data_IF_967106188183
#
_entry.id   IF_967106188183
#
_cell.length_a   1.000
_cell.length_b   1.000
_cell.length_c   1.000
_cell.angle_alpha   90.00
_cell.angle_beta   90.00
_cell.angle_gamma   90.00
#
_symmetry.space_group_name_H-M   'P 1'
#
loop_
_entity.id
_entity.type
_entity.pdbx_description
1 polymer ?
#
# COMPACT_ATOMS: atom_id res chain seq x y z
N UNK A 1 -10.60 -28.04 9.96
CA UNK A 1 -9.90 -26.73 9.45
C UNK A 1 -11.13 -25.55 9.92
N UNK A 2 -10.69 -24.30 10.62
CA UNK A 2 -11.33 -23.01 10.29
C UNK A 2 -11.75 -22.34 8.96
N UNK A 3 -12.57 -21.91 8.98
CA UNK A 3 -12.37 -20.94 7.37
C UNK A 3 -11.71 -19.61 7.87
N UNK A 4 -11.61 -19.60 6.52
CA UNK A 4 -10.70 -18.32 6.06
C UNK A 4 -11.23 -16.86 7.07
N UNK A 5 -12.60 -16.86 6.81
CA UNK A 5 -13.40 -15.60 7.73
C UNK A 5 -13.75 -16.17 9.11
N UNK A 6 -13.76 -16.64 9.79
CA UNK A 6 -13.34 -16.98 10.92
C UNK A 6 -11.77 -16.53 11.45
N UNK A 7 -10.73 -17.27 10.57
CA UNK A 7 -9.10 -17.18 11.03
C UNK A 7 -9.19 -15.62 11.57
N UNK A 8 -9.70 -14.95 10.25
CA UNK A 8 -9.61 -13.44 10.10
C UNK A 8 -10.47 -12.50 10.67
N UNK A 9 -11.98 -13.00 11.68
CA UNK A 9 -12.74 -12.49 12.77
C UNK A 9 -11.53 -12.59 14.28
N UNK A 10 -10.95 -13.72 14.08
CA UNK A 10 -9.79 -14.36 15.06
C UNK A 10 -8.92 -13.56 15.37
N UNK A 11 -8.44 -12.39 14.49
CA UNK A 11 -7.04 -11.45 14.48
C UNK A 11 -7.57 -10.25 15.36
N UNK A 12 -8.58 -10.15 15.55
CA UNK A 12 -9.13 -8.64 16.33
C UNK A 12 -8.71 -8.78 17.71
N UNK A 13 -8.98 -9.70 18.61
CA UNK A 13 -8.62 -9.37 19.76
C UNK A 13 -6.91 -9.46 20.13
N UNK A 14 -6.31 -9.98 18.50
CA UNK A 14 -4.54 -9.78 18.80
C UNK A 14 -4.01 -8.75 18.09
N UNK A 15 -4.73 -7.82 17.68
CA UNK A 15 -4.29 -6.74 16.70
C UNK A 15 -4.85 -5.52 18.22
N UNK A 16 -3.36 -4.66 17.48
CA UNK A 16 -2.79 -3.93 18.99
C UNK A 16 -2.70 -2.32 18.11
N UNK A 17 -3.07 -2.09 17.08
CA UNK A 17 -3.15 -0.67 16.51
C UNK A 17 -4.17 -0.37 15.22
N UNK A 18 -4.53 -1.24 14.77
CA UNK A 18 -5.19 -1.42 13.58
C UNK A 18 -6.50 -2.59 13.97
N UNK A 19 -7.92 -2.37 12.70
CA UNK A 19 -8.42 -3.33 13.34
C UNK A 19 -8.62 -4.10 11.68
N UNK A 20 -9.10 -5.14 11.65
CA UNK A 20 -9.78 -6.00 10.51
C UNK A 20 -10.53 -5.43 9.73
N UNK A 21 -10.61 -4.88 8.82
CA UNK A 21 -12.08 -4.49 7.72
C UNK A 21 -12.93 -5.47 7.80
N UNK A 22 -14.27 -6.05 7.62
CA UNK A 22 -15.30 -6.88 6.80
C UNK A 22 -15.06 -6.90 5.62
N UNK A 23 -14.81 -8.02 4.80
CA UNK A 23 -14.86 -8.15 3.68
C UNK A 23 -16.23 -8.70 2.78
N UNK A 24 -16.81 -8.23 1.48
CA UNK A 24 -17.92 -8.60 0.68
C UNK A 24 -17.40 -10.21 0.72
N UNK A 25 -18.58 -11.15 0.06
CA UNK A 25 -18.36 -11.92 -0.53
C UNK A 25 -16.95 -12.20 -2.23
N UNK A 26 -17.82 -11.41 -3.08
CA UNK A 26 -16.34 -11.17 -4.20
C UNK A 26 -15.16 -10.48 -3.59
N UNK A 27 -14.72 -10.11 -2.14
CA UNK A 27 -13.58 -9.94 -1.44
C UNK A 27 -12.89 -11.27 -1.20
N UNK A 28 -14.31 -11.83 -0.41
CA UNK A 28 -13.19 -13.40 0.08
C UNK A 28 -13.20 -14.11 -1.08
N UNK A 29 -13.69 -14.02 -2.34
CA UNK A 29 -13.41 -14.85 -3.72
C UNK A 29 -11.82 -14.37 -3.65
N UNK A 30 -11.70 -13.04 -3.71
CA UNK A 30 -10.57 -12.61 -4.39
C UNK A 30 -9.30 -13.28 -3.80
N UNK A 31 -9.71 -13.23 -2.66
CA UNK A 31 -8.70 -13.59 -1.22
C UNK A 31 -8.17 -14.83 -1.62
N UNK A 32 -9.21 -15.65 -1.71
CA UNK A 32 -8.98 -17.48 -2.05
C UNK A 32 -8.46 -17.75 -3.08
N UNK A 33 -8.74 -16.70 -4.38
CA UNK A 33 -7.78 -16.97 -5.35
C UNK A 33 -6.26 -16.80 -5.13
N UNK A 34 -5.62 -15.40 -4.54
CA UNK A 34 -4.77 -14.64 -4.22
C UNK A 34 -3.99 -16.14 -3.27
N UNK A 35 -4.84 -16.74 -2.37
CA UNK A 35 -3.99 -17.54 -1.48
C UNK A 35 -3.93 -18.85 -2.35
N UNK A 36 -5.06 -19.31 -2.76
CA UNK A 36 -4.44 -20.60 -3.56
C UNK A 36 -3.37 -20.38 -4.92
N UNK A 37 -3.34 -19.04 -5.23
CA UNK A 37 -2.01 -18.91 -6.88
C UNK A 37 -1.93 -17.44 -6.69
N UNK A 38 -0.93 -16.72 -5.69
CA UNK A 38 -0.64 -15.29 -5.26
C UNK A 38 -0.42 -14.79 -6.60
N UNK A 39 0.30 -15.56 -7.96
CA UNK A 39 0.69 -15.13 -9.05
C UNK A 39 -0.80 -14.88 -9.95
N UNK A 40 -2.11 -15.09 -9.73
CA UNK A 40 -3.73 -14.83 -10.36
C UNK A 40 -3.49 -13.64 -10.80
N UNK A 41 -3.49 -13.74 -12.58
CA UNK A 41 -3.52 -11.91 -13.04
C UNK A 41 -5.04 -11.39 -12.74
N UNK A 42 -6.00 -12.21 -12.84
CA UNK A 42 -7.16 -11.52 -13.13
C UNK A 42 -7.31 -11.24 -10.98
N UNK A 43 -6.75 -12.01 -10.42
CA UNK A 43 -7.47 -11.49 -8.72
C UNK A 43 -6.63 -10.60 -8.39
N UNK A 44 -4.70 -10.58 -8.80
CA UNK A 44 -4.10 -9.11 -9.28
C UNK A 44 -4.77 -8.00 -9.33
N UNK A 45 -5.23 -8.12 -10.47
CA UNK A 45 -5.68 -6.88 -11.16
C UNK A 45 -7.37 -5.85 -10.43
N UNK A 46 -7.27 -7.03 -9.15
CA UNK A 46 -8.66 -5.91 -8.71
C UNK A 46 -8.35 -5.35 -7.40
N UNK A 47 -6.84 -5.56 -7.22
CA UNK A 47 -6.14 -4.84 -5.75
C UNK A 47 -5.93 -3.71 -6.30
N UNK A 48 -5.57 -2.52 -5.25
CA UNK A 48 -5.08 -3.06 -4.24
C UNK A 48 -6.95 -3.00 -3.39
N UNK A 49 -6.99 -3.55 -2.23
CA UNK A 49 -7.78 -4.06 -1.25
C UNK A 49 -7.63 -3.31 0.13
N UNK A 50 -8.47 -3.03 0.92
CA UNK A 50 -8.20 -1.89 2.24
C UNK A 50 -9.07 -3.61 3.23
N UNK A 51 -7.78 -4.19 3.65
CA UNK A 51 -7.57 -4.93 4.91
C UNK A 51 -7.91 -4.51 6.50
N UNK A 52 -6.99 -3.20 6.26
CA UNK A 52 -7.81 -2.91 7.93
C UNK A 52 -7.62 -1.59 7.77
N UNK A 53 -8.21 -0.83 9.08
CA UNK A 53 -8.33 0.68 9.72
C UNK A 53 -7.57 0.66 11.03
N UNK A 54 -6.42 1.91 11.04
CA UNK A 54 -5.86 2.10 12.35
C UNK A 54 -7.22 2.09 13.36
N UNK A 55 -6.68 1.43 14.53
CA UNK A 55 -7.63 2.43 15.57
C UNK A 55 -7.67 3.80 16.08
N UNK A 56 -8.69 4.45 16.23
CA UNK A 56 -8.92 6.00 16.62
C UNK A 56 -7.74 6.53 17.16
N UNK A 57 -7.55 5.48 18.65
CA UNK A 57 -6.63 5.86 19.35
C UNK A 57 -5.05 6.17 18.87
N UNK A 58 -5.00 4.84 18.03
CA UNK A 58 -3.41 4.87 17.13
C UNK A 58 -3.26 5.95 16.26
N UNK A 59 -4.90 6.35 15.56
CA UNK A 59 -4.25 7.39 14.90
C UNK A 59 -4.40 8.16 15.29
N UNK A 60 -4.96 8.95 16.63
CA UNK A 60 -4.98 10.18 17.34
C UNK A 60 -3.06 10.21 17.92
N UNK A 61 -3.12 9.21 18.38
CA UNK A 61 -1.46 9.04 18.74
C UNK A 61 -0.58 9.38 17.82
N UNK A 62 -0.40 8.53 16.61
CA UNK A 62 0.26 8.87 15.77
C UNK A 62 0.82 10.24 15.01
N UNK A 63 -0.51 10.72 14.54
CA UNK A 63 -0.75 12.57 14.45
C UNK A 63 -0.29 13.11 15.42
N UNK A 64 -0.27 13.58 16.74
CA UNK A 64 -0.13 14.16 17.87
C UNK A 64 1.62 14.07 17.62
N UNK A 65 1.74 12.97 17.63
CA UNK A 65 3.28 12.93 17.51
C UNK A 65 4.11 13.88 16.02
N UNK A 66 3.57 13.25 15.11
CA UNK A 66 3.72 13.81 13.74
C UNK A 66 3.70 15.34 13.65
N UNK A 67 3.13 16.14 14.18
CA UNK A 67 2.89 17.42 14.20
C UNK A 67 3.98 17.94 15.00
N UNK A 68 4.45 17.24 15.65
CA UNK A 68 6.16 17.71 16.67
C UNK A 68 6.90 18.17 15.64
N UNK A 69 7.07 17.72 14.13
CA UNK A 69 8.15 17.55 13.27
C UNK A 69 7.69 18.46 12.26
N UNK A 70 8.28 20.08 12.09
CA UNK A 70 8.66 20.65 10.49
C UNK A 70 8.40 20.22 9.05
N UNK A 71 9.84 19.36 9.70
CA UNK A 71 10.31 18.54 8.27
C UNK A 71 9.79 17.03 8.51
N UNK A 72 10.31 16.45 7.26
CA UNK A 72 9.54 14.68 7.42
C UNK A 72 11.10 13.80 7.56
N UNK A 73 10.91 13.02 8.73
CA UNK A 73 11.63 12.32 9.42
C UNK A 73 11.69 10.95 8.29
N UNK A 74 12.42 9.91 8.24
CA UNK A 74 12.22 9.09 7.62
C UNK A 74 13.50 7.60 8.14
N UNK A 75 12.67 6.55 8.30
CA UNK A 75 13.44 5.74 9.35
C UNK A 75 13.14 4.22 8.41
N UNK A 76 14.44 3.33 8.54
CA UNK A 76 13.83 1.98 8.05
C UNK A 76 13.43 1.14 8.97
N UNK A 77 12.24 0.12 9.07
CA UNK A 77 11.80 -0.84 10.11
C UNK A 77 12.77 -1.32 10.85
N UNK A 78 14.36 -1.53 10.39
CA UNK A 78 15.08 -2.56 10.70
C UNK A 78 16.33 -1.42 11.89
N UNK A 79 16.69 0.00 11.44
CA UNK A 79 16.28 0.21 12.11
C UNK A 79 16.69 0.57 13.67
N UNK A 80 17.10 0.71 14.36
CA UNK A 80 17.14 0.64 15.80
C UNK A 80 16.75 1.98 16.55
N UNK A 81 16.02 2.99 16.19
CA UNK A 81 15.24 4.25 16.41
C UNK A 81 14.80 4.21 17.46
N UNK A 82 15.27 4.85 18.65
CA UNK A 82 14.51 4.71 20.21
C UNK A 82 13.16 6.30 20.09
N UNK A 83 12.54 6.57 18.91
CA UNK A 83 11.77 7.57 18.95
C UNK A 83 10.48 6.70 19.01
N UNK A 84 9.35 7.19 19.26
CA UNK A 84 7.74 6.94 19.54
C UNK A 84 7.18 6.39 18.39
N UNK A 85 7.63 6.84 17.25
CA UNK A 85 6.93 6.29 15.73
C UNK A 85 7.50 4.85 15.52
N UNK A 86 8.69 4.23 16.07
CA UNK A 86 9.33 3.27 16.00
C UNK A 86 8.64 2.05 16.66
N UNK A 87 8.02 2.85 17.60
CA UNK A 87 7.05 1.67 18.73
C UNK A 87 5.63 1.96 18.14
N UNK A 88 5.40 2.43 17.38
CA UNK A 88 3.62 2.12 16.62
C UNK A 88 4.14 1.25 15.39
N UNK A 89 5.65 1.78 14.20
CA UNK A 89 5.99 1.19 13.05
C UNK A 89 6.14 -0.72 13.90
N UNK A 90 6.81 -0.38 15.20
CA UNK A 90 6.57 -1.99 15.56
C UNK A 90 5.30 -2.69 15.58
N UNK A 91 4.85 -2.35 16.57
CA UNK A 91 2.71 -2.45 16.57
C UNK A 91 2.60 -3.03 15.24
N UNK A 92 2.70 -1.66 14.50
CA UNK A 92 1.82 -1.76 12.87
C UNK A 92 2.48 -3.57 12.40
N UNK A 93 4.02 -3.60 12.20
CA UNK A 93 4.44 -4.97 11.40
C UNK A 93 3.94 -5.95 12.92
N UNK A 94 3.63 -6.04 13.53
CA UNK A 94 3.14 -7.07 14.20
C UNK A 94 2.07 -7.63 14.36
N UNK A 95 0.98 -6.46 13.63
CA UNK A 95 -0.33 -6.22 13.09
C UNK A 95 -0.57 -6.89 12.01
N UNK A 96 0.64 -5.82 11.20
CA UNK A 96 0.45 -6.73 9.41
C UNK A 96 0.53 -8.28 9.12
N UNK A 97 2.05 -8.62 9.80
CA UNK A 97 2.22 -9.83 10.09
C UNK A 97 1.35 -10.86 10.27
N UNK A 98 0.36 -10.65 11.33
CA UNK A 98 -0.73 -11.65 11.93
C UNK A 98 -1.85 -11.64 10.79
N UNK A 99 -2.05 -10.29 10.07
CA UNK A 99 -2.92 -10.46 8.84
C UNK A 99 -2.67 -10.99 7.66
N UNK A 100 -0.91 -10.85 7.54
CA UNK A 100 -1.01 -11.34 6.14
C UNK A 100 -0.41 -13.27 6.43
N UNK A 101 0.05 -13.35 7.53
CA UNK A 101 -0.36 -15.25 7.85
C UNK A 101 -1.49 -15.89 7.55
N UNK A 102 -2.49 -15.24 7.76
CA UNK A 102 -4.01 -15.03 7.31
C UNK A 102 -4.48 -15.21 5.84
N UNK A 103 -3.76 -14.06 4.92
CA UNK A 103 -3.95 -13.95 3.80
C UNK A 103 -3.32 -14.21 2.82
N UNK A 104 -1.62 -14.60 3.62
CA UNK A 104 -0.63 -15.01 2.02
C UNK A 104 0.44 -15.44 2.91
N UNK A 105 -0.13 -16.89 3.29
CA UNK A 105 0.73 -17.54 4.43
C UNK A 105 2.10 -17.59 3.96
N UNK A 106 2.46 -17.62 2.51
CA UNK A 106 3.68 -17.78 1.93
C UNK A 106 4.19 -16.68 1.91
N UNK A 107 3.63 -15.44 2.53
CA UNK A 107 4.71 -13.87 2.46
C UNK A 107 5.47 -14.08 3.88
N UNK A 108 6.62 -13.14 3.63
CA UNK A 108 7.77 -13.33 4.22
C UNK A 108 8.20 -11.92 4.22
N UNK A 109 8.50 -11.43 5.52
CA UNK A 109 9.34 -9.64 5.92
C UNK A 109 10.26 -9.62 4.81
N UNK A 110 10.14 -8.75 3.86
CA UNK A 110 11.54 -8.29 2.98
C UNK A 110 12.08 -7.46 3.64
N UNK A 111 11.40 -5.75 3.24
CA UNK A 111 11.82 -4.66 3.41
C UNK A 111 10.66 -4.12 4.06
N UNK A 112 11.20 -2.92 5.18
CA UNK A 112 9.94 -1.75 5.14
C UNK A 112 10.21 -0.63 5.73
N UNK A 113 9.25 0.33 5.38
CA UNK A 113 10.18 1.77 6.12
C UNK A 113 8.86 2.41 6.27
N UNK A 114 9.39 3.35 7.65
CA UNK A 114 7.96 4.63 8.04
C UNK A 114 8.73 5.89 7.83
N UNK A 115 7.99 6.85 7.49
CA UNK A 115 7.90 8.58 7.29
C UNK A 115 6.82 9.36 8.33
N UNK A 116 7.69 9.90 8.93
CA UNK A 116 6.60 11.01 9.46
C UNK A 116 6.79 12.33 9.47
N UNK A 117 5.75 13.60 9.79
CA UNK A 117 6.02 14.80 9.74
C UNK A 117 5.50 15.65 9.29
N UNK A 118 5.69 17.12 8.33
CA UNK A 118 5.15 17.60 7.92
C UNK A 118 5.54 17.64 6.34
N UNK A 119 4.71 16.77 5.82
CA UNK A 119 4.78 16.72 4.08
C UNK A 119 4.41 18.18 3.38
N UNK A 120 5.21 19.01 2.99
CA UNK A 120 5.34 20.02 2.19
C UNK A 120 5.22 20.39 1.29
N UNK A 121 6.01 19.36 0.07
CA UNK A 121 6.08 19.03 -1.33
C UNK A 121 5.25 18.24 -1.59
N UNK A 122 4.82 18.47 -2.52
CA UNK A 122 4.56 17.35 -3.76
C UNK A 122 5.85 16.60 -3.92
N UNK A 123 6.05 15.67 -3.35
CA UNK A 123 7.01 14.72 -3.72
C UNK A 123 6.81 13.85 -4.16
N UNK A 124 6.76 13.68 -5.77
CA UNK A 124 6.97 12.42 -6.36
C UNK A 124 7.64 11.51 -5.52
N UNK A 125 6.87 11.03 -4.54
CA UNK A 125 7.02 9.54 -4.33
C UNK A 125 6.31 9.03 -4.69
N UNK A 126 6.68 8.96 -6.19
CA UNK A 126 6.71 7.73 -6.58
C UNK A 126 7.06 6.47 -6.05
N UNK A 127 5.90 6.49 -5.18
CA UNK A 127 6.45 4.84 -3.89
C UNK A 127 6.31 3.93 -5.59
N UNK A 128 7.69 3.36 -5.64
CA UNK A 128 8.12 2.36 -6.41
C UNK A 128 8.58 2.23 -7.87
N UNK A 129 9.66 3.27 -8.12
CA UNK A 129 10.03 2.84 -9.36
C UNK A 129 11.00 1.85 -8.89
N UNK A 130 11.55 1.52 -7.72
CA UNK A 130 12.58 0.56 -7.38
C UNK A 130 11.90 -0.62 -7.03
N UNK A 131 10.40 -0.89 -7.86
CA UNK A 131 9.95 -2.24 -7.96
C UNK A 131 9.93 -2.70 -9.45
N UNK A 132 9.46 -2.20 -10.03
CA UNK A 132 9.36 -2.18 -11.87
C UNK A 132 11.03 -2.08 -12.05
N UNK A 133 12.13 -1.68 -11.45
CA UNK A 133 13.25 -2.10 -11.81
C UNK A 133 13.78 -2.58 -11.38
N UNK A 134 13.72 -4.14 -10.32
CA UNK A 134 14.16 -5.12 -9.77
C UNK A 134 13.15 -6.51 -11.24
N UNK A 135 12.43 -6.36 -11.95
CA UNK A 135 11.57 -7.02 -12.41
C UNK A 135 11.29 -6.71 -13.74
N UNK A 136 12.05 -6.78 -14.92
CA UNK A 136 11.95 -6.68 -16.41
C UNK A 136 10.52 -7.52 -16.27
N UNK A 137 10.03 -8.69 -16.24
CA UNK A 137 9.08 -9.42 -16.94
C UNK A 137 7.88 -8.88 -16.14
N UNK A 138 7.64 -7.79 -15.45
CA UNK A 138 6.58 -7.30 -14.10
C UNK A 138 5.67 -6.65 -15.52
N UNK A 139 4.74 -7.01 -15.27
CA UNK A 139 3.47 -5.93 -16.41
C UNK A 139 1.84 -5.50 -15.34
N UNK A 140 2.13 -4.31 -15.83
CA UNK A 140 0.68 -3.24 -15.20
C UNK A 140 0.97 -3.38 -13.32
N UNK A 141 2.02 -3.13 -13.30
CA UNK A 141 2.00 -2.74 -11.63
C UNK A 141 0.79 -1.64 -11.29
N UNK A 142 0.47 -1.69 -10.11
CA UNK A 142 -0.72 -0.20 -9.74
C UNK A 142 0.47 0.69 -9.35
N UNK A 143 0.19 1.66 -10.16
CA UNK A 143 1.20 3.05 -10.35
C UNK A 143 0.64 3.93 -8.44
N UNK A 144 1.27 3.53 -7.59
CA UNK A 144 1.24 4.15 -6.48
C UNK A 144 1.83 6.02 -6.30
N UNK A 145 0.69 6.88 -6.27
CA UNK A 145 1.16 8.74 -6.47
C UNK A 145 0.92 8.55 -5.03
N UNK A 146 2.04 9.16 -4.26
CA UNK A 146 1.52 9.83 -3.30
C UNK A 146 1.78 11.27 -3.36
N UNK A 147 0.61 12.11 -3.22
CA UNK A 147 0.43 13.38 -2.98
C UNK A 147 0.55 13.93 -1.78
N UNK A 148 1.52 14.16 -0.78
CA UNK A 148 1.24 14.10 0.64
C UNK A 148 0.75 15.41 1.12
N UNK A 149 0.95 16.44 0.30
CA UNK A 149 0.41 18.05 0.97
C UNK A 149 -1.12 17.97 0.49
N UNK A 150 -1.70 17.35 -0.35
CA UNK A 150 -3.02 17.34 -0.71
C UNK A 150 -4.07 16.64 0.04
N UNK A 151 -4.07 15.45 -0.53
CA UNK A 151 -5.25 14.91 -0.77
C UNK A 151 -5.12 12.65 -0.93
N UNK A 152 -3.74 12.28 -0.23
CA UNK A 152 -4.28 10.76 0.35
C UNK A 152 -3.22 10.13 -0.89
N UNK A 153 -2.73 8.65 -0.83
CA UNK A 153 -2.49 7.94 -1.47
C UNK A 153 -2.87 7.25 -2.83
N UNK A 154 -2.78 7.80 -4.25
CA UNK A 154 -3.06 7.22 -5.59
C UNK A 154 -2.62 6.02 -5.87
N UNK A 155 -3.58 5.15 -6.75
CA UNK A 155 -3.28 4.21 -7.64
C UNK A 155 -3.99 4.19 -8.69
N UNK A 156 -3.53 3.30 -9.57
CA UNK A 156 -4.13 3.02 -10.95
C UNK A 156 -4.28 1.33 -10.41
N UNK A 157 -5.45 0.71 -10.41
CA UNK A 157 -5.89 -0.66 -10.86
C UNK A 157 -5.51 -1.19 -11.78
N UNK A 158 -5.65 -2.61 -11.77
CA UNK A 158 -5.50 -3.23 -12.61
C UNK A 158 -3.86 -3.14 -14.01
N UNK A 159 -3.85 -3.81 -15.05
CA UNK A 159 -2.76 -3.49 -16.16
C UNK A 159 -2.61 -2.29 -16.50
N UNK A 160 -1.88 -1.56 -16.34
CA UNK A 160 -1.27 -0.68 -16.79
C UNK A 160 -1.21 -0.76 -18.48
N UNK A 161 -0.55 -1.95 -18.94
CA UNK A 161 -0.59 -2.06 -20.64
C UNK A 161 -1.83 -2.46 -21.29
N UNK A 162 -2.84 -2.64 -20.15
CA UNK A 162 -4.37 -2.40 -21.31
C UNK A 162 -4.84 -1.33 -21.49
N UNK A 163 -4.68 -0.03 -20.73
CA UNK A 163 -4.88 1.09 -21.56
C UNK A 163 -4.74 1.39 -22.35
N UNK A 164 -5.10 2.46 -23.32
CA UNK A 164 -4.48 3.24 -24.40
C UNK A 164 -3.33 4.02 -24.47
N UNK A 165 -2.90 4.54 -25.96
CA UNK A 165 -1.80 5.01 -25.72
C UNK A 165 -0.99 6.55 -24.98
N UNK A 166 -2.66 7.02 -25.32
CA UNK A 166 -2.66 8.43 -24.60
C UNK A 166 -2.63 8.14 -22.96
N UNK A 167 -3.57 7.27 -22.67
CA UNK A 167 -3.72 7.21 -20.89
C UNK A 167 -2.35 6.57 -20.81
N UNK A 168 -1.15 5.73 -21.42
CA UNK A 168 -0.30 5.38 -20.96
C UNK A 168 0.73 6.29 -21.15
N UNK A 169 0.59 7.20 -22.19
CA UNK A 169 1.96 8.80 -21.70
C UNK A 169 1.24 9.30 -20.83
N UNK A 170 0.06 10.02 -20.28
CA UNK A 170 -0.19 10.24 -19.27
C UNK A 170 -0.22 9.81 -17.44
N UNK A 171 -0.09 8.42 -17.33
CA UNK A 171 0.33 7.96 -16.52
C UNK A 171 2.03 8.01 -16.31
N UNK A 172 2.40 7.71 -17.01
CA UNK A 172 3.98 7.70 -17.36
C UNK A 172 4.59 9.29 -17.12
N UNK A 173 4.26 9.86 -17.63
CA UNK A 173 3.74 12.12 -16.91
C UNK A 173 4.04 11.74 -15.56
N UNK A 174 3.06 10.99 -15.21
CA UNK A 174 2.41 11.00 -13.55
C UNK A 174 3.32 10.48 -13.22
N UNK A 175 4.22 9.01 -12.98
CA UNK A 175 5.40 8.65 -12.32
C UNK A 175 6.29 9.44 -12.57
N UNK A 176 6.98 10.43 -13.38
CA UNK A 176 8.05 10.49 -13.22
C UNK A 176 8.01 12.34 -12.86
N UNK A 177 6.37 12.65 -12.90
CA UNK A 177 6.30 14.21 -12.76
C UNK A 177 6.61 14.95 -13.71
N UNK A 178 6.28 14.37 -14.84
CA UNK A 178 6.98 15.53 -16.05
C UNK A 178 6.10 15.57 -17.19
N UNK A 179 5.93 16.27 -17.67
CA UNK A 179 5.02 17.16 -19.02
C UNK A 179 4.84 16.16 -19.56
N UNK A 180 3.81 16.37 -20.30
CA UNK A 180 3.21 15.01 -21.23
C UNK A 180 2.87 16.11 -22.67
N UNK A 181 2.21 15.53 -23.78
CA UNK A 181 1.63 16.27 -25.19
C UNK A 181 -0.28 16.81 -24.55
N UNK A 182 -0.38 15.90 -23.34
CA UNK A 182 -1.38 15.86 -22.63
C UNK A 182 -1.58 16.39 -21.47
N UNK A 183 -0.82 17.55 -21.35
CA UNK A 183 -0.43 18.52 -20.03
C UNK A 183 0.54 18.64 -19.15
N UNK A 184 0.45 19.26 -18.24
CA UNK A 184 1.08 19.01 -16.74
C UNK A 184 0.32 18.22 -16.12
N UNK A 185 1.73 17.76 -15.24
CA UNK A 185 1.16 16.81 -13.97
C UNK A 185 0.25 16.73 -13.45
N UNK A 186 -0.04 18.20 -12.85
CA UNK A 186 -1.24 18.55 -12.35
C UNK A 186 -2.63 18.46 -12.74
N UNK A 187 -2.41 19.00 -14.12
CA UNK A 187 -3.68 18.72 -14.78
C UNK A 187 -3.90 17.37 -15.43
N UNK A 188 -2.79 16.59 -15.56
CA UNK A 188 -2.85 15.24 -15.89
C UNK A 188 -3.33 14.47 -14.47
N UNK A 189 -3.47 14.59 -13.59
CA UNK A 189 -3.43 13.86 -12.27
C UNK A 189 -5.11 13.77 -11.94
N UNK A 190 -5.23 15.67 -12.36
CA UNK A 190 -6.84 15.73 -11.78
C UNK A 190 -7.56 14.82 -13.23
N UNK A 191 -7.18 14.98 -14.24
CA UNK A 191 -7.54 14.03 -15.27
C UNK A 191 -8.02 12.80 -15.04
N UNK A 192 -7.02 12.23 -14.42
CA UNK A 192 -7.39 10.56 -14.65
C UNK A 192 -7.91 10.30 -13.16
N UNK A 193 -7.93 11.53 -12.09
CA UNK A 193 -8.85 11.01 -10.95
C UNK A 193 -10.53 11.22 -11.48
N UNK A 194 -10.50 12.16 -12.17
CA UNK A 194 -12.12 12.68 -12.13
C UNK A 194 -12.72 11.17 -13.70
N UNK A 195 -11.53 10.50 -14.64
CA UNK A 195 -11.79 9.36 -15.18
C UNK A 195 -12.13 8.69 -14.80
N UNK A 196 -11.53 8.23 -13.30
CA UNK A 196 -12.10 6.83 -12.19
C UNK A 196 -10.54 6.28 -12.60
N UNK A 197 -9.72 6.26 -13.42
CA UNK A 197 -8.90 6.09 -13.87
C UNK A 197 -7.40 5.74 -12.38
N UNK A 198 -7.68 7.29 -11.76
CA UNK A 198 -6.64 6.88 -10.71
C UNK A 198 -7.81 6.50 -9.57
N UNK A 199 -7.56 5.54 -8.70
CA UNK A 199 -8.46 5.59 -7.57
C UNK A 199 -7.70 5.99 -6.41
N UNK A 200 -8.35 6.53 -5.10
CA UNK A 200 -7.55 6.97 -4.20
C UNK A 200 -7.50 5.80 -3.35
N UNK A 201 -6.77 5.29 -2.41
CA UNK A 201 -7.08 4.94 -1.33
C UNK A 201 -7.31 5.46 0.08
N UNK A 202 -8.23 4.56 0.85
CA UNK A 202 -8.63 5.21 1.90
C UNK A 202 -7.59 5.87 2.89
N UNK A 203 -7.44 6.63 3.56
CA UNK A 203 -7.05 6.95 4.70
C UNK A 203 -7.11 5.75 5.86
N UNK A 204 -6.44 6.47 6.39
CA UNK A 204 -6.04 5.42 7.78
C UNK A 204 -6.29 3.83 7.09
N UNK A 205 -6.46 3.35 6.14
CA UNK A 205 -6.41 2.06 5.88
C UNK A 205 -5.28 1.46 5.88
N UNK A 206 -4.91 0.00 6.04
CA UNK A 206 -3.68 -0.90 5.49
C UNK A 206 -4.75 -1.46 4.00
N UNK A 207 -3.69 -1.20 3.22
CA UNK A 207 -4.22 -2.05 1.96
C UNK A 207 -3.60 -2.63 1.26
N UNK A 208 -3.46 -4.02 1.14
CA UNK A 208 -2.70 -5.10 0.47
C UNK A 208 -3.05 -4.93 -1.02
N UNK A 209 -1.83 -4.85 -1.52
CA UNK A 209 -1.48 -4.49 -2.70
C UNK A 209 -0.37 -5.23 -3.06
N UNK A 210 -0.07 -5.62 -4.45
CA UNK A 210 1.22 -6.53 -5.83
C UNK A 210 2.33 -5.54 -6.03
N UNK A 211 3.32 -5.86 -5.67
CA UNK A 211 4.61 -5.31 -6.49
C UNK A 211 4.74 -6.49 -7.88
N UNK A 212 5.45 -6.15 -9.03
CA UNK A 212 5.71 -7.09 -10.05
C UNK A 212 4.52 -8.31 -10.43
N UNK A 213 3.28 -7.33 -10.57
CA UNK A 213 1.83 -7.96 -11.19
C UNK A 213 2.38 -9.11 -12.57
N UNK A 214 1.78 -10.37 -12.12
CA UNK A 214 2.14 -11.48 -13.38
C UNK A 214 3.64 -12.09 -13.44
N UNK A 215 4.21 -11.57 -12.72
CA UNK A 215 5.74 -11.72 -12.62
C UNK A 215 5.81 -13.20 -11.56
N UNK A 216 6.89 -14.21 -12.23
CA UNK A 216 7.35 -15.13 -10.94
C UNK A 216 7.71 -14.42 -9.89
N UNK A 217 8.20 -13.40 -10.06
CA UNK A 217 9.06 -12.55 -8.72
C UNK A 217 7.71 -11.57 -7.90
N UNK A 218 6.46 -11.63 -8.13
CA UNK A 218 5.20 -10.84 -7.99
C UNK A 218 5.79 -10.83 -6.11
N UNK A 219 5.54 -9.46 -5.47
CA UNK A 219 5.50 -9.40 -4.25
C UNK A 219 4.33 -8.78 -3.43
N UNK A 220 3.95 -9.11 -2.41
CA UNK A 220 2.74 -8.38 -1.00
C UNK A 220 3.71 -7.29 -1.06
N UNK A 221 2.89 -6.43 -1.01
CA UNK A 221 3.06 -4.77 -0.61
C UNK A 221 2.02 -4.43 0.40
N UNK A 222 2.39 -3.70 1.59
CA UNK A 222 1.41 -2.62 2.46
C UNK A 222 1.68 -1.64 2.21
N UNK A 223 1.17 -0.24 1.70
CA UNK A 223 1.04 0.86 1.68
C UNK A 223 0.03 1.59 2.83
N UNK A 224 0.18 2.22 3.86
CA UNK A 224 -1.20 3.50 4.51
C UNK A 224 -0.29 4.56 4.58
N UNK A 225 -0.76 5.57 4.40
CA UNK A 225 -1.07 6.95 5.14
C UNK A 225 -1.94 6.67 6.82
N UNK A 226 -1.09 7.19 7.20
CA UNK A 226 -2.34 7.55 8.45
C UNK A 226 -2.03 8.78 8.84
N UNK A 227 -3.26 9.67 8.55
CA UNK A 227 -3.66 10.79 8.62
C UNK A 227 -4.72 11.25 9.09
N UNK A 228 -4.83 12.84 9.37
CA UNK A 228 -6.36 13.60 10.00
C UNK A 228 -7.29 13.43 8.41
N UNK A 229 -8.36 12.82 8.60
CA UNK A 229 -9.40 12.48 7.36
C UNK A 229 -9.44 13.61 6.69
N UNK A 230 -8.65 15.53 7.09
CA UNK A 230 -8.77 16.09 6.54
C UNK A 230 -7.41 17.20 6.33
N UNK A 231 -7.55 17.55 4.93
CA UNK A 231 -6.91 18.76 4.61
C UNK A 231 -5.26 19.08 5.58
N UNK A 232 -4.51 18.06 6.64
CA UNK A 232 -3.18 18.34 7.12
C UNK A 232 -2.16 17.64 6.67
N UNK A 233 -1.06 18.29 6.70
CA UNK A 233 0.66 18.15 6.07
C UNK A 233 1.02 17.25 7.23
N UNK A 234 0.28 16.93 8.35
CA UNK A 234 1.11 16.46 9.32
C UNK A 234 0.47 14.79 8.91
N UNK A 235 1.90 13.78 8.92
CA UNK A 235 1.05 12.47 8.70
C UNK A 235 2.27 11.43 8.95
N UNK A 236 1.80 10.54 9.21
CA UNK A 236 3.18 9.06 9.72
C UNK A 236 2.49 8.06 7.95
N UNK A 237 3.22 7.69 7.26
CA UNK A 237 3.33 6.61 5.71
C UNK A 237 4.19 5.53 6.86
N UNK A 238 3.04 4.22 6.66
CA UNK A 238 4.22 2.88 6.83
C UNK A 238 4.15 2.48 5.62
N UNK A 239 5.25 1.31 5.53
CA UNK A 239 5.38 0.54 3.93
C UNK A 239 6.16 -0.39 4.44
N UNK A 240 5.50 -2.00 4.12
CA UNK A 240 5.90 -3.37 4.46
C UNK A 240 5.84 -3.57 3.14
N UNK A 241 6.79 -4.50 2.77
CA UNK A 241 7.21 -5.57 1.58
C UNK A 241 7.49 -7.17 1.93
N UNK A 242 6.82 -8.20 1.62
CA UNK A 242 6.59 -9.43 1.59
C UNK A 242 7.38 -9.98 0.30
N UNK A 243 8.07 -10.68 0.84
CA UNK A 243 8.85 -11.73 -0.53
C UNK A 243 7.80 -13.62 -0.43
N UNK A 244 7.69 -13.85 -1.41
CA UNK A 244 6.62 -15.16 -1.52
C UNK A 244 7.63 -15.89 -1.19
N UNK A 245 7.89 -17.05 -0.21
CA UNK A 245 8.53 -18.16 -0.60
C UNK A 245 7.63 -19.32 -1.01
N UNK A 246 7.78 -20.22 -1.76
CA UNK A 246 7.74 -21.27 -2.15
C UNK A 246 7.55 -22.37 -1.28
N UNK A 247 6.36 -23.10 -0.29
CA UNK A 247 6.10 -24.09 0.61
C UNK A 247 7.66 -24.75 -0.18
N UNK A 248 8.21 -25.50 1.46
CA UNK A 248 8.87 -27.03 1.33
C UNK A 248 8.16 -28.03 0.75
N UNK A 249 8.60 -28.56 0.16
CA UNK A 249 7.79 -29.78 -0.71
C UNK A 249 7.98 -30.41 0.56
N UNK A 250 7.38 -30.87 1.09
CA UNK A 250 6.92 -32.30 2.45
C UNK A 250 7.26 -33.44 1.56
N UNK A 251 8.82 -33.72 2.40
CA UNK A 251 8.95 -35.04 1.07
C UNK A 251 8.24 -36.16 2.28
#
# INVERSE_FOLDING_TARGET
MTSLDQAWSDLRPRLKIVEPVPFSADQWSLIESLRANFNDREAQTRLPLPIARFRDSARKAIFEHATQFDDVETAYADDNAPDAVAGYARLYNDDVDAMLEVLVPSARFRKGHYAYGKFTAPQPHGLHTDHSAEDPDAAGEPICIARIETLGTHYVAGDYRAYDARTQSMLNALRYWTAAPEGQPEAIFDALLKQGTLKTMPINHVVLMVAGNSSARAQATQHIAARPPEGGLHSAFFQRQYKLVTPARSA
#
